data_IF_914228722601
#
_entry.id   IF_914228722601
#
_cell.length_a   1.000
_cell.length_b   1.000
_cell.length_c   1.000
_cell.angle_alpha   90.00
_cell.angle_beta   90.00
_cell.angle_gamma   90.00
#
_symmetry.space_group_name_H-M   'P 1'
#
loop_
_entity.id
_entity.type
_entity.pdbx_description
1 polymer ?
#
# COMPACT_ATOMS: atom_id res chain seq x y z
N UNK A 1 0.51 48.65 -36.53
CA UNK A 1 -0.39 48.16 -35.06
C UNK A 1 -1.12 46.94 -35.55
N UNK A 2 -0.97 46.01 -35.61
CA UNK A 2 -1.60 44.58 -35.65
C UNK A 2 -2.16 44.43 -34.18
N UNK A 3 -3.72 44.54 -34.12
CA UNK A 3 -4.65 43.50 -33.71
C UNK A 3 -3.92 42.11 -33.30
N UNK A 4 -3.95 41.95 -31.90
CA UNK A 4 -3.91 40.41 -31.19
C UNK A 4 -5.09 39.95 -31.85
N UNK A 5 -5.66 38.76 -33.00
CA UNK A 5 -6.43 38.23 -33.03
C UNK A 5 -6.80 37.30 -31.68
N UNK A 6 -7.40 37.84 -30.97
CA UNK A 6 -8.25 36.83 -29.89
C UNK A 6 -7.91 35.48 -30.33
N UNK A 7 -7.38 34.83 -29.08
CA UNK A 7 -6.85 33.41 -29.47
C UNK A 7 -8.05 32.33 -28.72
N UNK A 8 -9.22 32.35 -29.75
CA UNK A 8 -10.18 31.71 -29.43
C UNK A 8 -9.62 30.48 -29.28
N UNK A 9 -9.66 29.40 -28.62
CA UNK A 9 -9.71 28.41 -27.86
C UNK A 9 -10.06 27.63 -26.72
N UNK A 10 -10.00 26.05 -26.56
CA UNK A 10 -10.15 25.51 -25.22
C UNK A 10 -9.20 26.73 -23.97
N UNK A 11 -8.32 27.06 -24.17
CA UNK A 11 -7.86 27.81 -22.68
C UNK A 11 -8.06 29.12 -22.52
N UNK A 12 -9.18 29.54 -23.52
CA UNK A 12 -9.74 31.20 -22.92
C UNK A 12 -11.13 30.62 -22.89
N UNK A 13 -11.64 29.35 -22.21
CA UNK A 13 -13.29 29.23 -21.36
C UNK A 13 -12.62 29.60 -19.86
N UNK A 14 -13.91 29.87 -19.40
CA UNK A 14 -14.23 29.87 -17.95
C UNK A 14 -14.01 28.16 -17.67
N UNK A 15 -13.28 28.30 -16.15
CA UNK A 15 -13.04 26.97 -15.56
C UNK A 15 -13.93 25.88 -15.67
N UNK A 16 -15.03 26.70 -15.36
CA UNK A 16 -16.38 25.87 -15.36
C UNK A 16 -16.63 25.04 -16.20
N UNK A 17 -16.89 25.46 -17.72
CA UNK A 17 -16.64 24.99 -19.11
C UNK A 17 -15.74 23.88 -19.03
N UNK A 18 -14.51 24.39 -18.62
CA UNK A 18 -13.33 23.27 -18.79
C UNK A 18 -14.05 21.97 -18.07
N UNK A 19 -14.44 22.29 -16.99
CA UNK A 19 -14.49 21.16 -15.80
C UNK A 19 -16.27 20.37 -16.09
N UNK A 20 -16.96 20.53 -16.71
CA UNK A 20 -17.96 20.50 -17.69
C UNK A 20 -17.39 19.51 -18.81
N UNK A 21 -16.93 19.96 -19.67
CA UNK A 21 -16.16 19.15 -20.88
C UNK A 21 -15.22 18.14 -20.28
N UNK A 22 -14.30 17.66 -19.25
CA UNK A 22 -14.02 17.27 -19.01
C UNK A 22 -14.27 15.78 -17.89
N UNK A 23 -15.53 16.22 -17.45
CA UNK A 23 -16.35 15.48 -16.82
C UNK A 23 -17.61 14.50 -17.56
N UNK A 24 -17.61 15.15 -19.08
CA UNK A 24 -18.80 15.13 -20.34
C UNK A 24 -17.66 13.84 -20.88
N UNK A 25 -16.29 14.10 -21.12
CA UNK A 25 -15.34 13.20 -21.76
C UNK A 25 -14.82 12.39 -21.17
N UNK A 26 -14.42 12.79 -19.80
CA UNK A 26 -13.87 11.44 -19.04
C UNK A 26 -12.42 11.47 -19.65
N UNK A 27 -11.60 12.40 -20.40
CA UNK A 27 -10.41 11.99 -20.82
C UNK A 27 -9.67 11.85 -20.03
N UNK A 28 -8.17 11.12 -19.55
CA UNK A 28 -7.07 11.13 -18.93
C UNK A 28 -6.15 12.25 -19.46
N UNK A 29 -6.25 12.53 -20.72
CA UNK A 29 -5.47 13.46 -21.57
C UNK A 29 -5.72 14.61 -21.61
N UNK A 30 -6.51 15.25 -21.70
CA UNK A 30 -7.03 16.38 -21.55
C UNK A 30 -6.36 17.48 -20.67
N UNK A 31 -5.97 16.53 -19.28
CA UNK A 31 -5.04 18.28 -18.35
C UNK A 31 -3.77 17.36 -19.12
N UNK A 32 -3.12 16.89 -20.23
CA UNK A 32 -1.90 17.03 -20.84
C UNK A 32 -2.43 17.50 -22.21
N UNK A 33 -3.07 18.00 -22.69
CA UNK A 33 -3.23 19.37 -23.80
C UNK A 33 -2.42 20.52 -24.00
N UNK A 34 -2.35 20.97 -22.48
CA UNK A 34 -1.81 22.62 -22.50
C UNK A 34 -1.44 22.84 -21.17
N UNK A 35 -0.42 23.70 -20.95
CA UNK A 35 0.00 23.96 -18.94
C UNK A 35 -1.06 24.65 -18.55
N UNK A 36 -1.81 25.61 -19.25
CA UNK A 36 -2.85 26.22 -18.28
C UNK A 36 -4.08 25.43 -17.89
N UNK A 37 -4.51 24.00 -18.61
CA UNK A 37 -5.78 23.49 -18.55
C UNK A 37 -5.49 22.37 -17.45
N UNK A 38 -3.94 22.10 -17.54
CA UNK A 38 -3.48 21.07 -16.49
C UNK A 38 -3.42 21.54 -15.09
N UNK A 39 -3.01 23.11 -14.82
CA UNK A 39 -3.11 23.58 -13.52
C UNK A 39 -4.40 23.97 -13.57
N UNK A 40 -5.21 24.41 -14.06
CA UNK A 40 -6.99 24.18 -13.90
C UNK A 40 -7.51 22.86 -13.12
N UNK A 41 -6.91 21.92 -13.49
CA UNK A 41 -7.33 20.26 -13.23
C UNK A 41 -6.23 20.32 -11.68
N UNK A 42 -5.45 20.56 -11.45
CA UNK A 42 -4.56 20.43 -10.35
C UNK A 42 -4.81 21.21 -9.18
N UNK A 43 -5.76 22.19 -9.46
CA UNK A 43 -6.08 23.05 -8.81
C UNK A 43 -7.71 23.20 -8.54
N UNK A 44 -8.12 22.25 -9.31
CA UNK A 44 -9.48 21.82 -9.43
C UNK A 44 -10.21 21.13 -7.44
N UNK A 45 -11.37 21.49 -7.15
CA UNK A 45 -11.56 21.00 -5.93
C UNK A 45 -11.78 19.26 -5.40
N UNK A 46 -11.84 19.03 -4.20
CA UNK A 46 -11.98 17.85 -4.18
C UNK A 46 -12.86 17.45 -4.55
N UNK A 47 -14.43 17.71 -4.23
CA UNK A 47 -15.28 17.15 -5.04
C UNK A 47 -15.77 17.52 -6.80
N UNK A 48 -14.85 18.08 -7.27
CA UNK A 48 -14.71 17.63 -8.92
C UNK A 48 -14.00 16.80 -9.05
N UNK A 49 -13.25 16.42 -8.45
CA UNK A 49 -12.18 15.40 -8.51
C UNK A 49 -12.59 13.84 -8.16
N UNK A 50 -13.21 13.97 -6.91
CA UNK A 50 -14.38 13.23 -6.67
C UNK A 50 -15.07 12.35 -8.12
N UNK A 51 -16.13 12.98 -8.21
CA UNK A 51 -17.15 12.98 -9.22
C UNK A 51 -16.19 12.70 -10.86
N UNK A 52 -15.62 13.17 -10.63
CA UNK A 52 -14.28 13.04 -12.09
C UNK A 52 -14.33 11.72 -12.09
N UNK A 53 -13.51 11.03 -11.02
CA UNK A 53 -12.96 9.57 -10.52
C UNK A 53 -14.01 8.73 -10.34
N UNK A 54 -15.18 8.92 -9.82
CA UNK A 54 -16.31 8.16 -9.38
C UNK A 54 -17.16 7.90 -11.13
N UNK A 55 -17.00 8.88 -11.92
CA UNK A 55 -17.67 8.18 -13.81
C UNK A 55 -16.88 7.62 -13.80
N UNK A 56 -15.66 7.87 -14.01
CA UNK A 56 -14.28 7.48 -14.40
C UNK A 56 -14.31 5.72 -14.29
N UNK A 57 -14.68 5.80 -13.11
CA UNK A 57 -14.95 4.74 -11.94
C UNK A 57 -16.10 3.53 -13.09
N UNK A 58 -17.05 3.99 -12.81
CA UNK A 58 -18.67 3.83 -13.40
C UNK A 58 -18.49 3.25 -15.05
N UNK A 59 -17.85 3.60 -15.62
CA UNK A 59 -17.61 3.04 -16.88
C UNK A 59 -17.60 1.71 -17.28
N UNK A 60 -17.58 0.58 -16.28
CA UNK A 60 -17.86 -1.06 -16.92
C UNK A 60 -18.72 -1.47 -16.02
N UNK A 61 -19.48 -2.31 -17.02
CA UNK A 61 -20.86 -2.89 -16.42
C UNK A 61 -20.63 -3.64 -15.33
N UNK A 62 -21.82 -3.36 -14.19
CA UNK A 62 -21.29 -3.91 -12.98
C UNK A 62 -20.49 -3.84 -12.12
N UNK A 63 -20.70 -3.01 -11.21
CA UNK A 63 -19.68 -1.84 -10.34
C UNK A 63 -20.07 -2.33 -8.38
N UNK A 64 -19.35 -3.31 -7.85
CA UNK A 64 -19.78 -2.80 -6.64
C UNK A 64 -19.03 -1.57 -6.20
N UNK A 65 -19.39 -0.94 -4.88
CA UNK A 65 -18.07 -0.26 -4.19
C UNK A 65 -16.79 -0.41 -4.25
N UNK A 66 -16.49 -1.72 -3.40
CA UNK A 66 -15.23 -2.44 -3.63
C UNK A 66 -14.37 -2.09 -5.26
N UNK A 67 -15.00 -2.21 -6.12
CA UNK A 67 -14.59 -1.94 -7.74
C UNK A 67 -14.57 -0.61 -7.65
N UNK A 68 -15.21 -0.02 -7.16
CA UNK A 68 -14.69 1.70 -7.40
C UNK A 68 -13.94 2.14 -6.38
N UNK A 69 -13.61 1.53 -5.17
CA UNK A 69 -12.15 1.92 -4.55
C UNK A 69 -10.94 1.26 -4.69
N UNK A 70 -11.21 0.31 -5.65
CA UNK A 70 -10.27 -0.67 -6.29
C UNK A 70 -9.97 0.44 -7.30
N UNK A 71 -10.54 1.16 -8.23
CA UNK A 71 -9.89 1.76 -9.53
C UNK A 71 -9.88 3.47 -9.41
N UNK A 72 -10.55 3.69 -8.33
CA UNK A 72 -10.36 5.40 -7.20
C UNK A 72 -8.92 5.13 -6.72
N UNK A 73 -8.81 4.66 -6.56
CA UNK A 73 -7.56 4.39 -5.44
C UNK A 73 -6.39 4.47 -6.49
N UNK A 74 -6.40 3.76 -7.61
CA UNK A 74 -5.52 3.55 -8.92
C UNK A 74 -4.74 5.31 -9.36
N UNK A 75 -5.78 6.10 -9.55
CA UNK A 75 -5.36 7.68 -10.08
C UNK A 75 -4.43 8.04 -8.78
N UNK A 76 -3.58 8.85 -9.08
CA UNK A 76 -2.54 9.81 -7.89
C UNK A 76 -3.51 11.20 -6.95
N UNK A 77 -4.51 11.40 -8.19
CA UNK A 77 -5.55 12.14 -7.65
C UNK A 77 -6.51 12.20 -6.52
N UNK A 78 -6.35 10.45 -5.96
CA UNK A 78 -7.42 9.79 -4.85
C UNK A 78 -6.24 10.40 -3.58
N UNK A 79 -6.87 11.41 -3.12
CA UNK A 79 -6.06 12.06 -2.08
C UNK A 79 -7.68 12.02 -0.43
N UNK A 80 -7.12 11.93 0.85
CA UNK A 80 -7.76 11.84 1.51
C UNK A 80 -8.94 13.09 1.57
N UNK A 81 -9.17 13.92 1.55
CA UNK A 81 -10.10 15.31 0.78
C UNK A 81 -10.93 14.78 -0.21
N UNK A 82 -10.22 14.29 -1.37
CA UNK A 82 -11.09 13.26 -2.36
C UNK A 82 -11.91 12.34 -2.08
N UNK A 83 -11.41 11.53 -1.21
CA UNK A 83 -12.09 10.40 -0.34
C UNK A 83 -13.34 10.66 0.54
N UNK A 84 -12.90 11.77 1.38
CA UNK A 84 -14.21 12.46 2.16
C UNK A 84 -14.85 12.99 0.90
N UNK A 85 -15.07 13.34 -0.04
CA UNK A 85 -15.82 13.95 -1.02
C UNK A 85 -16.73 13.27 -1.97
N UNK A 86 -15.68 11.87 -1.67
CA UNK A 86 -16.30 10.76 -2.65
C UNK A 86 -17.73 9.82 -1.68
N UNK A 87 -17.44 9.60 -0.47
CA UNK A 87 -18.48 8.79 0.31
C UNK A 87 -19.81 9.43 -0.05
N UNK A 88 -19.95 10.46 0.40
CA UNK A 88 -21.09 10.70 0.41
C UNK A 88 -21.81 10.20 -1.22
N UNK A 89 -21.59 10.75 -2.48
CA UNK A 89 -21.49 10.21 -3.37
C UNK A 89 -21.93 9.15 -4.09
N UNK A 90 -21.53 7.94 -2.88
CA UNK A 90 -21.44 6.61 -2.89
C UNK A 90 -22.61 5.87 -2.09
N UNK A 91 -22.73 6.84 -0.93
CA UNK A 91 -23.72 6.60 0.14
C UNK A 91 -25.25 7.23 -1.20
N UNK A 92 -25.42 7.85 -1.64
CA UNK A 92 -26.32 8.16 -2.36
C UNK A 92 -26.61 7.29 -3.37
N UNK A 93 -25.87 6.64 -4.13
CA UNK A 93 -26.21 5.63 -5.00
C UNK A 93 -26.29 4.41 -4.33
N UNK A 94 -27.41 3.86 -5.13
CA UNK A 94 -27.83 2.27 -4.87
C UNK A 94 -27.00 1.23 -5.21
N UNK A 95 -25.60 1.31 -5.06
CA UNK A 95 -24.94 -0.07 -5.49
C UNK A 95 -24.15 -0.91 -4.73
N UNK A 96 -24.83 -1.89 -5.06
CA UNK A 96 -24.66 -3.24 -4.14
C UNK A 96 -23.28 -2.96 -3.33
N UNK A 97 -23.14 -3.22 -1.51
CA UNK A 97 -22.63 -3.54 -1.06
C UNK A 97 -22.02 -4.83 -1.23
N UNK A 98 -20.91 -4.90 -1.65
CA UNK A 98 -20.29 -5.91 -1.93
C UNK A 98 -19.16 -6.33 -0.60
N UNK A 99 -19.68 -7.80 0.15
CA UNK A 99 -18.72 -7.96 1.08
C UNK A 99 -17.00 -8.32 0.59
N UNK A 100 -16.83 -8.16 -0.39
CA UNK A 100 -15.42 -8.09 -0.72
C UNK A 100 -14.91 -7.02 -0.56
N UNK A 101 -13.73 -7.73 -0.39
CA UNK A 101 -12.43 -6.53 -0.05
C UNK A 101 -11.79 -5.78 -1.69
N UNK A 102 -11.10 -4.24 -0.88
CA UNK A 102 -11.06 -3.64 -2.64
C UNK A 102 -9.41 -4.07 -2.56
N UNK A 103 -9.07 -3.90 -3.76
CA UNK A 103 -7.49 -3.77 -3.91
C UNK A 103 -6.63 -2.58 -3.51
N UNK A 104 -6.06 -2.09 -2.58
CA UNK A 104 -4.84 -1.84 -2.46
C UNK A 104 -4.13 -1.62 -3.70
N UNK A 105 -3.42 -0.19 -4.54
CA UNK A 105 -2.83 -0.50 -5.49
C UNK A 105 -1.20 -0.04 -5.06
N UNK A 106 -0.68 -0.49 -6.03
CA UNK A 106 0.99 -0.58 -5.83
C UNK A 106 1.59 1.21 -5.86
N UNK A 107 0.79 1.54 -6.45
CA UNK A 107 0.94 3.25 -6.47
C UNK A 107 1.56 3.84 -5.08
N UNK A 108 0.75 3.56 -3.84
CA UNK A 108 0.81 4.26 -2.59
C UNK A 108 2.46 3.43 -1.82
N UNK A 109 2.64 2.53 -2.39
CA UNK A 109 4.20 1.81 -2.01
C UNK A 109 5.13 1.90 -3.06
N UNK A 110 4.82 2.37 -4.27
CA UNK A 110 6.03 2.87 -5.82
C UNK A 110 7.20 3.49 -5.13
N UNK A 111 6.72 4.49 -4.02
CA UNK A 111 7.67 5.29 -3.72
C UNK A 111 8.67 5.00 -2.47
N UNK A 112 8.13 3.83 -2.24
CA UNK A 112 8.92 3.66 -0.70
C UNK A 112 10.63 3.01 -1.47
N UNK A 113 11.76 4.04 -0.86
CA UNK A 113 13.09 3.98 -0.75
C UNK A 113 13.67 3.64 0.48
N UNK A 114 15.04 3.02 0.76
CA UNK A 114 15.44 3.13 1.90
C UNK A 114 15.97 4.41 2.13
N UNK A 115 15.79 5.18 3.04
CA UNK A 115 16.48 6.67 3.68
C UNK A 115 17.81 6.23 4.05
N UNK A 116 18.54 7.44 3.93
CA UNK A 116 20.00 7.44 4.51
C UNK A 116 19.68 7.27 5.84
N UNK A 117 21.20 7.02 6.56
CA UNK A 117 21.20 6.35 8.00
C UNK A 117 20.97 7.63 8.93
N UNK A 118 20.72 9.32 8.60
CA UNK A 118 20.29 10.26 9.55
C UNK A 118 18.74 10.13 9.10
N UNK A 119 17.63 9.98 8.10
CA UNK A 119 16.14 9.85 8.18
C UNK A 119 16.02 8.70 7.92
N UNK A 120 14.72 8.34 9.22
CA UNK A 120 14.40 7.76 9.70
C UNK A 120 12.50 7.37 9.17
N UNK A 121 11.92 6.36 8.94
CA UNK A 121 10.80 6.38 8.41
C UNK A 121 9.88 6.49 10.12
N UNK A 122 8.38 7.64 9.60
CA UNK A 122 7.68 7.63 10.84
C UNK A 122 6.52 7.46 10.89
N UNK A 123 5.31 7.40 11.91
CA UNK A 123 4.41 7.21 12.01
C UNK A 123 3.63 7.72 10.98
N UNK A 124 4.07 9.36 10.85
CA UNK A 124 3.46 10.96 10.19
C UNK A 124 3.70 10.26 8.56
N UNK A 125 4.87 9.38 7.88
CA UNK A 125 5.50 9.56 6.97
C UNK A 125 4.38 8.88 5.69
N UNK A 126 4.16 9.35 4.80
CA UNK A 126 2.91 8.52 3.45
C UNK A 126 3.89 6.80 3.48
N UNK A 127 2.96 6.43 3.29
CA UNK A 127 1.61 6.08 2.66
C UNK A 127 0.94 5.86 3.92
N UNK A 128 1.82 5.82 5.14
CA UNK A 128 0.76 5.34 6.84
C UNK A 128 -0.39 5.78 7.32
N UNK A 129 -0.57 7.37 7.22
CA UNK A 129 -1.38 8.01 7.61
C UNK A 129 -2.61 7.72 6.98
N UNK A 130 -2.53 7.82 5.40
CA UNK A 130 -3.22 7.32 4.32
C UNK A 130 -4.10 6.22 4.52
N UNK A 131 -3.52 5.24 4.84
CA UNK A 131 -3.66 3.86 4.83
C UNK A 131 -4.55 3.70 6.18
N UNK A 132 -4.28 4.21 7.07
CA UNK A 132 -4.75 4.71 8.75
C UNK A 132 -6.36 4.59 8.49
N UNK A 133 -6.29 6.14 7.58
CA UNK A 133 -7.80 6.65 6.84
C UNK A 133 -8.59 5.33 6.64
N UNK A 134 -7.94 5.24 5.71
CA UNK A 134 -8.74 4.13 4.50
C UNK A 134 -9.62 2.89 5.15
N UNK A 135 -8.63 2.30 6.38
CA UNK A 135 -9.14 1.49 7.25
C UNK A 135 -9.94 1.44 8.35
N UNK A 136 -9.85 2.92 8.39
CA UNK A 136 -11.15 3.25 9.56
C UNK A 136 -12.72 3.62 9.21
N UNK A 137 -12.41 4.11 8.02
CA UNK A 137 -13.71 4.24 7.07
C UNK A 137 -15.19 3.81 7.49
N UNK A 138 -15.94 4.37 8.02
CA UNK A 138 -17.56 3.22 8.41
C UNK A 138 -18.10 2.92 7.13
N UNK A 139 -18.83 1.86 6.87
CA UNK A 139 -19.73 1.86 5.33
C UNK A 139 -19.20 1.30 4.44
N UNK A 140 -17.83 1.15 4.23
CA UNK A 140 -16.70 0.98 3.30
C UNK A 140 -16.01 -0.46 3.52
N UNK A 141 -16.06 -1.39 2.44
CA UNK A 141 -15.38 -2.67 2.17
C UNK A 141 -14.10 -2.29 2.88
N UNK A 142 -13.67 -3.17 3.41
CA UNK A 142 -12.16 -3.03 4.10
C UNK A 142 -11.45 -3.74 2.78
N UNK A 143 -10.17 -2.51 3.23
CA UNK A 143 -8.79 -2.86 2.03
C UNK A 143 -8.85 -4.72 2.36
N UNK A 144 -8.00 -4.89 1.07
CA UNK A 144 -7.14 -6.12 1.00
C UNK A 144 -6.12 -6.07 0.90
N UNK A 145 -5.28 -6.21 2.46
CA UNK A 145 -4.02 -5.95 3.16
C UNK A 145 -2.60 -6.97 1.88
N UNK A 146 -3.08 -7.46 1.82
CA UNK A 146 -2.22 -8.76 1.15
C UNK A 146 -2.19 -8.51 -0.79
N UNK A 147 -3.04 -7.65 -1.53
CA UNK A 147 -2.80 -7.45 -2.71
C UNK A 147 -2.10 -7.13 -3.28
N UNK A 148 -1.86 -7.58 -4.77
CA UNK A 148 -0.80 -7.88 -5.50
C UNK A 148 0.45 -8.81 -4.50
N UNK A 149 0.07 -10.03 -4.28
CA UNK A 149 0.95 -11.06 -3.27
C UNK A 149 1.80 -9.89 -2.45
N UNK A 150 1.28 -9.64 -1.75
CA UNK A 150 1.56 -8.94 -0.60
C UNK A 150 2.64 -7.93 -0.92
N UNK A 151 2.77 -7.17 -2.22
CA UNK A 151 3.57 -6.37 -2.39
C UNK A 151 3.83 -4.89 -1.53
N UNK A 152 2.77 -4.31 -0.92
CA UNK A 152 2.61 -3.40 0.36
C UNK A 152 4.02 -3.78 1.46
N UNK A 153 3.99 -5.02 1.88
CA UNK A 153 4.63 -5.65 3.31
C UNK A 153 5.78 -5.53 2.58
N UNK A 154 6.50 -6.31 1.07
CA UNK A 154 7.88 -6.35 0.74
C UNK A 154 8.26 -5.09 0.60
N UNK A 155 7.00 -4.03 0.23
CA UNK A 155 8.15 -2.69 -0.33
C UNK A 155 8.39 -1.55 0.90
N UNK A 156 7.50 -2.24 2.04
CA UNK A 156 7.77 -1.48 3.42
C UNK A 156 8.76 -1.79 4.23
N UNK A 157 9.07 -3.57 3.83
CA UNK A 157 10.56 -4.02 4.16
C UNK A 157 11.74 -3.58 3.30
N UNK A 158 11.50 -3.37 2.16
CA UNK A 158 12.53 -2.87 1.57
C UNK A 158 13.07 -1.71 1.77
N UNK A 159 11.89 -0.41 2.20
CA UNK A 159 11.94 0.68 2.54
C UNK A 159 12.66 0.56 4.50
N UNK A 160 13.02 -0.47 4.93
CA UNK A 160 12.92 -0.46 6.41
C UNK A 160 12.13 0.15 7.04
N UNK A 161 10.82 0.83 6.37
CA UNK A 161 9.85 1.72 7.23
C UNK A 161 9.04 0.62 7.91
N UNK A 162 9.64 0.29 9.05
CA UNK A 162 9.21 -0.23 10.54
C UNK A 162 7.95 0.00 10.99
N UNK A 163 7.50 1.17 11.52
CA UNK A 163 5.98 1.17 11.58
C UNK A 163 5.21 1.13 10.63
N UNK A 164 5.38 1.02 9.56
CA UNK A 164 4.47 0.30 8.43
C UNK A 164 4.57 -0.63 8.18
N UNK A 165 5.58 -1.64 8.58
CA UNK A 165 5.42 -3.24 8.70
C UNK A 165 4.66 -3.37 9.72
N UNK A 166 4.81 -2.78 10.79
CA UNK A 166 3.75 -3.00 11.78
C UNK A 166 2.61 -2.97 11.83
N UNK A 167 2.09 -1.83 11.32
CA UNK A 167 0.88 -1.49 10.71
C UNK A 167 0.24 -2.99 9.86
N UNK A 168 0.99 -2.96 8.94
CA UNK A 168 0.73 -4.22 8.15
C UNK A 168 0.24 -5.30 9.01
N UNK A 169 1.36 -5.96 8.96
CA UNK A 169 0.85 -7.20 10.20
C UNK A 169 -0.11 -6.94 10.79
N UNK A 170 -0.33 -5.96 11.80
CA UNK A 170 -1.15 -5.44 13.05
C UNK A 170 -2.63 -5.95 12.10
N UNK A 171 -2.91 -5.52 10.75
CA UNK A 171 -3.98 -5.42 9.99
C UNK A 171 -4.46 -6.80 8.92
N UNK A 172 -3.13 -7.88 9.81
CA UNK A 172 -3.24 -9.49 9.04
C UNK A 172 -2.47 -9.37 7.96
N UNK A 173 -1.49 -8.98 7.04
CA UNK A 173 -0.74 -9.13 6.36
C UNK A 173 0.15 -10.26 5.99
N UNK A 174 0.15 -11.15 5.65
CA UNK A 174 1.14 -12.79 5.73
C UNK A 174 1.92 -12.39 5.16
N UNK A 175 3.16 -12.45 5.91
CA UNK A 175 4.86 -12.60 5.45
C UNK A 175 5.21 -13.72 4.61
N UNK A 176 4.13 -14.37 4.46
CA UNK A 176 4.32 -15.62 3.29
C UNK A 176 4.24 -15.63 2.50
N UNK A 177 3.72 -14.20 1.71
CA UNK A 177 3.17 -14.21 0.29
C UNK A 177 4.39 -14.14 -0.63
N UNK A 178 3.89 -14.27 -1.81
CA UNK A 178 4.94 -14.70 -3.01
C UNK A 178 6.11 -15.29 -2.85
N UNK A 179 5.89 -16.79 -2.00
CA UNK A 179 6.99 -17.37 -1.73
C UNK A 179 7.89 -16.82 -0.08
N UNK A 180 7.10 -15.95 0.80
CA UNK A 180 7.70 -15.43 1.71
C UNK A 180 9.04 -14.51 1.20
N UNK A 181 8.39 -13.65 -0.23
CA UNK A 181 9.44 -12.70 -0.26
C UNK A 181 10.28 -11.74 0.65
N UNK A 182 8.91 -11.39 1.26
CA UNK A 182 9.18 -10.08 2.05
C UNK A 182 10.27 -10.49 3.38
N UNK A 183 10.05 -11.81 3.53
CA UNK A 183 11.18 -12.20 4.72
C UNK A 183 12.61 -12.31 3.83
N UNK A 184 12.63 -13.07 2.53
CA UNK A 184 13.80 -13.10 1.65
C UNK A 184 14.70 -11.35 1.55
N UNK A 185 13.41 -10.63 0.91
CA UNK A 185 14.62 -9.12 1.59
C UNK A 185 15.37 -8.97 2.53
N UNK A 186 14.35 -8.75 3.56
CA UNK A 186 14.98 -8.76 5.28
C UNK A 186 16.24 -9.88 4.91
N UNK A 187 16.30 -10.47 4.94
CA UNK A 187 17.50 -11.40 4.80
C UNK A 187 18.64 -10.92 3.83
N UNK A 188 18.06 -10.55 2.76
CA UNK A 188 19.18 -10.20 1.99
C UNK A 188 19.96 -9.10 2.25
N UNK A 189 19.01 -8.10 3.46
CA UNK A 189 19.53 -6.70 3.78
C UNK A 189 20.70 -7.28 5.24
N UNK A 190 20.59 -8.51 5.21
CA UNK A 190 21.39 -8.56 6.40
C UNK A 190 20.74 -8.38 8.13
N UNK A 191 19.46 -8.14 7.99
CA UNK A 191 18.56 -7.68 8.99
C UNK A 191 18.03 -8.36 10.28
N UNK A 192 18.34 -8.73 11.16
CA UNK A 192 17.95 -10.01 11.72
C UNK A 192 16.59 -9.08 12.53
N UNK A 193 16.79 -8.34 12.97
CA UNK A 193 15.54 -7.87 13.80
C UNK A 193 14.48 -7.79 13.04
N UNK A 194 14.29 -7.22 11.46
CA UNK A 194 13.41 -7.14 10.64
C UNK A 194 13.21 -8.50 10.71
N UNK A 195 13.86 -9.61 9.93
CA UNK A 195 13.50 -10.96 10.06
C UNK A 195 12.69 -11.59 11.08
N UNK A 196 13.24 -11.11 12.46
CA UNK A 196 12.19 -11.47 13.47
C UNK A 196 11.21 -10.63 13.34
N UNK A 197 10.99 -9.64 12.78
CA UNK A 197 9.72 -9.00 13.08
C UNK A 197 8.55 -10.08 12.43
N UNK A 198 9.13 -10.66 11.46
CA UNK A 198 8.02 -10.98 10.33
C UNK A 198 7.97 -11.93 10.71
N UNK A 199 8.96 -12.71 10.72
CA UNK A 199 8.33 -14.18 11.48
C UNK A 199 7.56 -15.08 12.72
N UNK A 200 8.18 -14.11 13.64
CA UNK A 200 8.02 -14.40 14.93
C UNK A 200 6.68 -13.34 15.52
N UNK A 201 5.20 -14.69 16.03
CA UNK A 201 4.24 -13.48 16.64
C UNK A 201 4.46 -12.58 17.68
N UNK A 202 4.59 -11.42 17.60
CA UNK A 202 4.39 -10.29 18.43
C UNK A 202 2.67 -9.79 19.07
N UNK A 203 2.33 -10.49 19.94
CA UNK A 203 1.14 -9.68 20.28
C UNK A 203 1.37 -7.98 20.91
N UNK A 204 0.28 -7.18 19.89
CA UNK A 204 0.07 -6.03 20.51
C UNK A 204 -0.06 -6.13 21.98
N UNK A 205 0.61 -5.23 22.56
CA UNK A 205 0.83 -5.23 23.97
C UNK A 205 -0.79 -4.77 24.52
N UNK A 206 -1.31 -5.45 24.75
CA UNK A 206 -2.49 -4.65 25.09
C UNK A 206 -2.30 -4.69 26.48
N UNK A 207 -2.49 -3.30 27.37
CA UNK A 207 -1.77 -2.85 28.43
C UNK A 207 -3.79 -3.17 28.81
N UNK A 208 -3.74 -4.95 29.23
CA UNK A 208 -5.17 -4.71 29.95
C UNK A 208 -4.80 -5.46 31.11
N UNK A 209 -4.57 -4.93 32.06
CA UNK A 209 -4.64 -5.21 33.81
C UNK A 209 -4.52 -6.51 34.86
N UNK A 210 -3.46 -6.86 34.80
CA UNK A 210 -3.35 -7.87 36.02
C UNK A 210 -4.29 -8.98 35.91
N UNK A 211 -4.53 -9.80 35.52
CA UNK A 211 -4.27 -11.13 35.11
C UNK A 211 -3.87 -12.50 34.84
N UNK A 212 -3.15 -13.38 35.78
CA UNK A 212 -2.37 -14.47 35.61
C UNK A 212 -2.97 -15.06 34.40
N UNK A 213 -3.13 -15.19 33.64
CA UNK A 213 -3.72 -15.25 32.64
C UNK A 213 -2.17 -16.81 31.68
N UNK A 214 -2.46 -17.92 31.60
CA UNK A 214 -1.39 -18.88 31.47
C UNK A 214 -1.09 -18.20 29.61
N UNK A 215 -0.17 -18.05 29.59
CA UNK A 215 0.44 -17.24 28.36
C UNK A 215 0.56 -18.58 27.18
N UNK A 216 -0.23 -18.71 26.46
CA UNK A 216 -0.46 -19.39 24.91
C UNK A 216 1.22 -19.08 24.50
N UNK A 217 1.50 -20.10 24.23
CA UNK A 217 2.84 -20.17 22.94
C UNK A 217 2.36 -19.84 21.92
N UNK A 218 2.41 -18.47 21.62
CA UNK A 218 1.73 -18.03 20.12
C UNK A 218 2.55 -19.04 18.94
N UNK A 219 2.43 -19.43 18.13
CA UNK A 219 3.08 -19.93 17.37
C UNK A 219 3.53 -18.74 16.32
N UNK A 220 4.36 -18.83 15.42
CA UNK A 220 5.19 -17.93 14.60
C UNK A 220 4.01 -17.60 13.37
N UNK A 221 4.38 -16.46 12.98
CA UNK A 221 3.43 -16.26 11.52
C UNK A 221 3.85 -16.36 10.12
N UNK A 222 4.97 -17.14 10.55
CA UNK A 222 5.37 -17.52 9.01
C UNK A 222 6.58 -18.92 9.41
N UNK A 223 6.05 -20.44 9.28
CA UNK A 223 7.14 -21.41 9.12
C UNK A 223 8.24 -21.38 8.41
N UNK A 224 9.46 -21.37 8.86
CA UNK A 224 10.82 -21.03 8.57
C UNK A 224 10.63 -22.42 7.21
N UNK A 225 11.56 -21.45 6.31
CA UNK A 225 11.95 -23.20 5.20
C UNK A 225 13.48 -23.31 4.59
N UNK A 226 14.14 -24.30 4.58
CA UNK A 226 15.28 -24.51 4.34
C UNK A 226 15.95 -23.68 3.04
N UNK A 227 14.69 -23.22 2.24
CA UNK A 227 15.26 -21.97 1.35
C UNK A 227 15.15 -20.73 2.05
N UNK A 228 15.29 -20.20 3.26
CA UNK A 228 15.00 -19.57 3.87
C UNK A 228 16.72 -19.15 4.20
N UNK A 229 17.14 -20.37 5.08
CA UNK A 229 18.26 -20.66 5.30
C UNK A 229 19.09 -20.44 4.40
N UNK A 230 19.19 -20.98 2.80
CA UNK A 230 20.04 -21.30 2.28
C UNK A 230 20.37 -19.60 1.07
N UNK A 231 19.40 -18.77 1.69
CA UNK A 231 19.38 -17.40 1.04
C UNK A 231 20.51 -16.86 2.39
N UNK A 232 19.95 -17.18 3.33
CA UNK A 232 20.96 -16.71 4.29
C UNK A 232 22.47 -16.73 4.38
N UNK A 233 22.58 -18.14 4.40
CA UNK A 233 23.97 -18.46 4.11
C UNK A 233 24.92 -17.65 2.50
N UNK A 234 24.00 -17.50 1.71
CA UNK A 234 24.16 -17.34 0.38
C UNK A 234 24.64 -15.80 0.21
N UNK A 235 24.09 -15.40 1.48
CA UNK A 235 24.20 -13.94 1.78
C UNK A 235 25.80 -13.27 2.99
N UNK A 236 25.81 -14.88 3.33
CA UNK A 236 26.63 -14.04 4.81
C UNK A 236 26.24 -13.75 5.50
N UNK A 237 24.83 -13.82 6.04
CA UNK A 237 24.10 -13.31 7.26
C UNK A 237 23.98 -14.28 8.44
N UNK A 238 25.30 -14.69 9.09
CA UNK A 238 25.69 -15.20 9.84
C UNK A 238 24.74 -15.45 11.27
N UNK A 239 24.34 -14.35 11.88
CA UNK A 239 23.11 -13.39 12.44
C UNK A 239 21.79 -14.56 12.40
N UNK A 240 21.74 -14.14 11.21
CA UNK A 240 20.35 -14.87 10.94
C UNK A 240 20.14 -16.60 10.72
N UNK A 241 21.58 -16.72 10.01
CA UNK A 241 21.84 -18.39 10.51
C UNK A 241 21.66 -19.03 11.15
N UNK A 242 22.43 -18.13 12.08
CA UNK A 242 22.54 -19.23 13.85
C UNK A 242 20.69 -18.65 13.87
N UNK A 243 20.18 -17.99 14.01
CA UNK A 243 18.85 -17.68 14.70
C UNK A 243 17.83 -18.97 13.67
N UNK A 244 17.69 -19.03 12.51
CA UNK A 244 17.08 -19.89 11.78
C UNK A 244 17.60 -21.37 11.96
N UNK A 245 18.31 -21.95 12.45
CA UNK A 245 19.06 -22.96 12.64
C UNK A 245 19.05 -23.17 14.58
N UNK A 246 19.85 -22.35 15.20
CA UNK A 246 19.32 -22.70 17.04
C UNK A 246 17.72 -22.28 17.11
N UNK A 247 17.43 -21.40 16.98
CA UNK A 247 15.93 -20.84 17.69
C UNK A 247 14.87 -21.48 16.78
N UNK A 248 14.83 -21.67 15.21
CA UNK A 248 13.60 -22.03 14.65
C UNK A 248 13.65 -23.54 14.45
N UNK A 249 15.02 -23.83 14.73
CA UNK A 249 15.08 -25.76 14.22
C UNK A 249 15.20 -25.82 12.87
N UNK A 250 15.92 -25.26 11.96
CA UNK A 250 15.74 -25.65 10.46
C UNK A 250 16.87 -26.10 9.79
N UNK A 251 16.85 -27.50 9.63
CA UNK A 251 17.55 -28.25 9.49
C UNK A 251 18.36 -27.74 7.70
N UNK A 252 19.68 -27.76 7.49
CA UNK A 252 20.54 -27.20 6.46
C UNK A 252 20.43 -28.83 5.46
N UNK A 253 20.54 -28.59 4.74
CA UNK A 253 20.52 -29.30 3.55
C UNK A 253 22.07 -29.54 2.80
N UNK A 254 22.23 -30.89 2.51
CA UNK A 254 24.19 -31.09 2.37
C UNK A 254 24.44 -29.89 1.41
N UNK A 255 23.72 -29.54 0.68
CA UNK A 255 24.20 -28.05 -0.18
C UNK A 255 24.77 -26.89 1.19
N UNK A 256 23.73 -26.81 1.79
CA UNK A 256 23.87 -25.88 2.81
C UNK A 256 25.09 -25.58 3.62
N UNK A 257 24.69 -26.94 4.15
CA UNK A 257 26.12 -27.34 5.09
C UNK A 257 27.67 -27.61 4.34
N UNK A 258 27.85 -27.91 3.12
CA UNK A 258 28.58 -27.22 2.46
C UNK A 258 29.46 -25.92 2.19
N UNK A 259 28.01 -24.54 2.32
CA UNK A 259 28.33 -23.69 2.15
C UNK A 259 29.07 -23.06 3.93
N UNK A 260 28.11 -23.95 4.63
CA UNK A 260 28.68 -23.08 6.03
C UNK A 260 29.94 -23.81 6.40
N UNK A 261 30.24 -24.68 5.81
CA UNK A 261 32.17 -25.54 5.98
C UNK A 261 32.79 -25.14 5.39
N UNK A 262 32.82 -24.19 4.12
CA UNK A 262 33.70 -23.66 3.11
C UNK A 262 34.09 -22.53 3.21
#
# INVERSE_FOLDING_TARGET
MSTEAERTGLHSLPVELLYEIQLYALSKDLPYTSQHIRDVFISASPRYRAQYLLERAKTSNSISRSDIFSRVLRYGLCSKDVIEALIPMLLDDPLSISSQRYELPRRLFRRLAPKTSSDQWKDHDEPLPFLQYLFTIPDIPTPYIDSHDGYALTKAVHARFVPLIQYLLGQGASPARKHALAVTVAIRKKDLELVKLLVERRDPVLVTKKGKAKKRKLHDRLDVTPAMLKTAVKCDARDIVDYLIQEKGVIPDMQTLQMLLG
#
